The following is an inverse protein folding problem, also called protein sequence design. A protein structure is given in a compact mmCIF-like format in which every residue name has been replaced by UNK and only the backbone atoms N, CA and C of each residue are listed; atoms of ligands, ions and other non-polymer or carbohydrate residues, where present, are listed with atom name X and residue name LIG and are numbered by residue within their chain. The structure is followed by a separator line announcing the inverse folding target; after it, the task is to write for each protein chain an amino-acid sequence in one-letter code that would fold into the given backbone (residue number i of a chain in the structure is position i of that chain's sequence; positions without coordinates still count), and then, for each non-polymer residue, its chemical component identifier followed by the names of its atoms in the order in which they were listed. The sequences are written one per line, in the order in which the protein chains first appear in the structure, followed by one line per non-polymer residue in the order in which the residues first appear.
data_IF_460675891431
#
_entry.id   IF_460675891431
#
_cell.length_a   1.000
_cell.length_b   1.000
_cell.length_c   1.000
_cell.angle_alpha   90.00
_cell.angle_beta   90.00
_cell.angle_gamma   90.00
#
_symmetry.space_group_name_H-M   'P 1'
#
loop_
_entity.id
_entity.type
_entity.pdbx_description
1 polymer ?
#
# COMPACT_ATOMS: atom_id res chain seq x y z
N UNK A 1 6.63 9.70 14.23
CA UNK A 1 5.93 8.74 12.54
C UNK A 1 6.18 9.42 11.59
N UNK A 2 6.84 8.95 10.44
CA UNK A 2 6.71 10.02 8.92
C UNK A 2 7.13 8.45 7.97
N UNK A 3 6.01 8.65 7.36
CA UNK A 3 6.08 7.80 6.56
C UNK A 3 5.89 8.12 4.79
N UNK A 4 6.71 8.09 3.89
CA UNK A 4 6.86 8.76 2.63
C UNK A 4 6.69 7.75 1.41
N UNK A 5 5.76 7.74 0.72
CA UNK A 5 5.41 7.23 -0.49
C UNK A 5 5.61 7.79 -1.25
N UNK A 6 6.85 7.19 -2.77
CA UNK A 6 6.87 7.80 -3.45
C UNK A 6 7.01 6.66 -4.64
N UNK A 7 6.11 7.37 -5.81
CA UNK A 7 5.70 6.61 -7.34
C UNK A 7 7.15 6.82 -7.90
N UNK A 8 7.24 5.47 -8.60
CA UNK A 8 8.80 5.32 -9.25
C UNK A 8 8.31 4.60 -10.89
N UNK A 9 7.11 3.97 -11.20
CA UNK A 9 7.49 3.64 -12.25
C UNK A 9 5.87 3.49 -12.42
N UNK A 10 5.25 3.28 -13.44
CA UNK A 10 3.87 3.20 -13.77
C UNK A 10 3.78 2.42 -15.27
N UNK A 11 3.09 1.54 -15.69
CA UNK A 11 2.63 1.09 -16.94
C UNK A 11 1.38 0.38 -17.01
N UNK A 12 1.26 0.45 -18.23
CA UNK A 12 -0.23 -0.41 -18.44
C UNK A 12 0.47 -1.95 -19.17
N UNK A 13 -0.04 -3.39 -18.49
CA UNK A 13 0.18 -4.37 -18.24
C UNK A 13 -0.43 -4.90 -19.86
N UNK A 14 0.16 -5.89 -20.98
CA UNK A 14 -0.30 -6.09 -21.82
C UNK A 14 -1.03 -5.27 -23.11
N UNK A 15 -0.66 -4.06 -22.69
CA UNK A 15 -1.22 -2.62 -23.55
C UNK A 15 -2.62 -2.09 -23.34
N UNK A 16 -3.03 -3.07 -21.99
CA UNK A 16 -4.50 -2.78 -21.21
C UNK A 16 -4.55 -1.61 -20.17
N UNK A 17 -4.86 -0.40 -20.83
CA UNK A 17 -4.55 1.13 -19.92
C UNK A 17 -5.82 0.48 -18.76
N UNK A 18 -6.58 -0.22 -18.37
CA UNK A 18 -7.51 0.06 -17.66
C UNK A 18 -6.80 -1.24 -16.77
N UNK A 19 -5.64 -1.98 -16.68
CA UNK A 19 -4.95 -2.91 -16.16
C UNK A 19 -3.28 -2.25 -15.91
N UNK A 20 -3.07 -1.37 -15.15
CA UNK A 20 -1.89 -0.96 -14.89
C UNK A 20 -1.17 -1.29 -13.38
N UNK A 21 0.04 -1.34 -13.78
CA UNK A 21 1.58 -2.06 -12.75
C UNK A 21 1.79 -0.62 -11.87
N UNK A 22 1.54 -0.17 -11.11
CA UNK A 22 2.44 1.13 -10.62
C UNK A 22 3.49 0.35 -9.25
N UNK A 23 4.63 0.83 -9.08
CA UNK A 23 5.25 0.83 -8.86
C UNK A 23 6.02 1.86 -7.42
N UNK A 24 6.26 1.83 -6.21
CA UNK A 24 6.00 2.73 -5.15
C UNK A 24 7.08 2.38 -4.17
N UNK A 25 8.02 3.51 -3.73
CA UNK A 25 8.88 3.51 -2.93
C UNK A 25 8.29 3.77 -1.72
N UNK A 26 8.64 3.17 -0.57
CA UNK A 26 7.70 2.94 1.09
C UNK A 26 8.59 3.20 2.26
N UNK A 27 8.69 4.26 2.53
CA UNK A 27 9.88 4.28 3.42
C UNK A 27 9.16 4.87 4.99
N UNK A 28 9.51 3.78 5.67
CA UNK A 28 8.72 3.87 7.00
C UNK A 28 9.82 3.34 8.14
N UNK A 29 9.89 4.57 9.09
CA UNK A 29 10.70 3.97 10.65
C UNK A 29 12.35 3.30 10.20
N UNK A 30 12.78 4.06 8.92
CA UNK A 30 14.19 3.49 8.60
C UNK A 30 14.07 2.26 8.14
N UNK A 31 13.31 1.66 7.39
CA UNK A 31 13.06 0.51 6.78
C UNK A 31 12.18 1.27 5.04
N UNK A 32 13.22 0.62 4.11
CA UNK A 32 12.57 0.51 2.54
C UNK A 32 11.37 -0.61 2.20
N UNK A 33 10.49 -0.02 1.48
CA UNK A 33 9.96 -1.13 0.80
C UNK A 33 9.33 -0.71 -0.51
N UNK A 34 9.43 -1.94 -1.93
CA UNK A 34 9.29 -1.51 -2.92
C UNK A 34 7.75 -1.93 -3.04
N UNK A 35 6.91 -2.01 -3.02
CA UNK A 35 5.73 -2.18 -3.31
C UNK A 35 4.73 -2.07 -4.60
N UNK A 36 4.24 -2.91 -5.08
CA UNK A 36 3.26 -2.67 -6.47
C UNK A 36 2.06 -2.85 -6.25
N UNK A 37 1.67 -1.83 -7.02
CA UNK A 37 0.11 -1.85 -6.79
C UNK A 37 -0.15 -2.07 -8.69
N UNK A 38 -1.46 -3.06 -8.38
CA UNK A 38 -2.09 -3.37 -9.83
C UNK A 38 -3.45 -2.95 -9.05
N UNK A 39 -4.04 -1.82 -10.54
CA UNK A 39 -5.22 -1.75 -10.55
C UNK A 39 -5.71 -2.04 -11.74
N UNK A 40 -6.54 -3.17 -11.37
CA UNK A 40 -7.38 -3.61 -12.92
C UNK A 40 -9.05 -3.20 -12.45
N UNK A 41 -9.76 -2.20 -13.10
CA UNK A 41 -11.13 -1.94 -13.33
C UNK A 41 -11.39 -1.43 -11.89
N UNK A 42 -12.19 -2.27 -10.86
CA UNK A 42 -12.55 -2.27 -10.06
C UNK A 42 -11.93 -2.86 -8.86
N UNK A 43 -10.46 -3.26 -8.65
CA UNK A 43 -9.77 -4.00 -8.20
C UNK A 43 -8.35 -3.62 -7.84
N UNK A 44 -7.61 -3.34 -6.76
CA UNK A 44 -6.33 -3.06 -6.35
C UNK A 44 -5.69 -4.19 -6.15
N UNK A 45 -4.54 -4.46 -5.92
CA UNK A 45 -3.72 -6.09 -5.77
C UNK A 45 -2.33 -5.25 -5.15
N UNK A 46 -1.91 -4.89 -3.90
CA UNK A 46 -0.61 -4.44 -3.64
C UNK A 46 0.21 -6.30 -2.94
N UNK A 47 1.41 -5.83 -3.57
CA UNK A 47 2.72 -6.97 -3.27
C UNK A 47 3.96 -5.92 -3.27
N UNK A 48 4.51 -7.30 -3.14
CA UNK A 48 6.36 -6.83 -2.89
C UNK A 48 7.01 -6.53 -4.12
N UNK A 49 7.52 -6.29 -4.52
CA UNK A 49 8.38 -6.25 -5.25
C UNK A 49 9.67 -7.37 -5.74
N UNK A 50 8.98 -8.52 -6.63
CA UNK A 50 10.03 -9.73 -6.54
C UNK A 50 9.49 -10.92 -5.67
N UNK A 51 8.46 -10.38 -4.66
CA UNK A 51 8.12 -11.74 -4.25
C UNK A 51 6.64 -12.15 -4.70
N UNK A 52 6.28 -13.05 -4.65
CA UNK A 52 4.94 -13.64 -4.88
C UNK A 52 3.71 -13.62 -3.34
N UNK A 53 2.35 -13.23 -4.18
CA UNK A 53 2.00 -12.94 -3.13
C UNK A 53 0.87 -11.63 -3.04
N UNK A 54 0.27 -11.14 -2.21
CA UNK A 54 -0.63 -9.90 -2.18
C UNK A 54 -0.47 -9.90 -0.68
N UNK A 55 -0.62 -8.33 -0.29
CA UNK A 55 -0.21 -7.54 0.54
C UNK A 55 -2.10 -7.21 1.20
N UNK A 56 -2.67 -7.19 2.80
CA UNK A 56 -3.23 -7.03 3.20
C UNK A 56 -3.40 -6.39 4.46
N UNK A 57 -3.81 -5.74 5.12
CA UNK A 57 -4.17 -5.45 6.75
C UNK A 57 -5.19 -6.67 7.06
N UNK A 58 -4.49 -7.19 7.93
CA UNK A 58 -5.29 -8.10 9.49
C UNK A 58 -5.79 -7.21 10.16
N UNK A 59 -6.76 -7.09 10.21
CA UNK A 59 -7.80 -6.53 11.09
C UNK A 59 -8.20 -6.84 12.59
N UNK A 60 -7.27 -8.10 12.62
CA UNK A 60 -7.22 -8.59 14.29
C UNK A 60 -6.13 -7.74 15.51
N UNK A 61 -4.56 -7.77 14.52
CA UNK A 61 -3.63 -7.42 15.32
C UNK A 61 -3.04 -5.59 14.41
N UNK A 62 -3.86 -5.58 13.40
CA UNK A 62 -4.07 -4.44 13.19
C UNK A 62 -2.31 -4.41 12.09
N UNK A 63 -1.88 -5.11 11.39
CA UNK A 63 -0.26 -5.64 10.87
C UNK A 63 -0.53 -6.24 9.21
N UNK A 64 0.23 -5.78 8.53
CA UNK A 64 0.60 -6.08 7.58
C UNK A 64 0.88 -7.81 6.86
N UNK A 65 0.13 -8.50 6.26
CA UNK A 65 0.33 -9.46 6.03
C UNK A 65 0.52 -9.95 4.48
N UNK A 66 1.37 -10.89 3.84
CA UNK A 66 1.60 -11.11 2.34
C UNK A 66 1.29 -12.66 2.68
N UNK A 67 -0.32 -12.84 2.15
CA UNK A 67 -0.69 -13.68 1.32
C UNK A 67 -0.17 -14.36 -0.10
N UNK A 68 0.26 -15.97 -0.06
CA UNK A 68 0.24 -16.66 -1.17
C UNK A 68 -0.80 -17.47 -1.39
N UNK A 69 -1.22 -17.53 -2.75
CA UNK A 69 -2.27 -18.85 -2.70
C UNK A 69 -2.06 -19.81 -3.67
N UNK A 70 -2.18 -21.03 -3.61
CA UNK A 70 -1.87 -21.96 -4.62
C UNK A 70 -2.53 -23.37 -4.46
N UNK A 71 -2.53 -23.65 -5.44
CA UNK A 71 -3.77 -25.00 -5.80
C UNK A 71 -3.07 -26.10 -5.09
N UNK A 72 -3.87 -26.95 -4.37
CA UNK A 72 -3.48 -27.63 -3.54
C UNK A 72 -4.14 -29.24 -4.45
N UNK A 73 -3.84 -30.60 -3.50
CA UNK A 73 -4.83 -31.45 -4.34
C UNK A 73 -6.05 -31.57 -3.90
N UNK A 74 -7.05 -32.47 -5.04
CA UNK A 74 -8.16 -32.56 -4.53
C UNK A 74 -8.82 -31.08 -4.72
N UNK A 75 -8.44 -30.04 -5.31
CA UNK A 75 -9.50 -28.73 -5.36
C UNK A 75 -8.87 -28.17 -3.90
N UNK A 76 -8.36 -28.53 -2.95
CA UNK A 76 -7.52 -27.38 -2.04
C UNK A 76 -6.80 -26.17 -2.46
N UNK A 77 -7.00 -25.20 -1.45
CA UNK A 77 -6.53 -24.13 -1.75
C UNK A 77 -5.19 -24.18 -0.50
N UNK A 78 -3.74 -23.91 -1.10
CA UNK A 78 -2.76 -24.15 -0.18
C UNK A 78 -2.68 -22.22 0.21
N UNK A 79 -2.97 -21.86 1.83
CA UNK A 79 -2.39 -20.32 2.01
C UNK A 79 -1.43 -20.25 2.78
N UNK A 80 -0.62 -19.65 2.59
CA UNK A 80 0.56 -19.17 3.31
C UNK A 80 0.98 -17.51 3.54
N UNK A 81 0.66 -17.86 4.85
CA UNK A 81 0.11 -16.10 5.24
C UNK A 81 1.95 -15.43 6.00
N UNK A 82 2.71 -14.68 6.02
CA UNK A 82 3.48 -13.97 6.68
C UNK A 82 3.63 -12.50 6.58
N UNK A 83 3.73 -12.10 8.11
CA UNK A 83 3.97 -11.21 8.80
C UNK A 83 5.04 -10.38 8.05
N UNK A 84 4.63 -8.78 7.88
CA UNK A 84 5.91 -7.70 6.94
C UNK A 84 6.12 -6.91 8.39
N UNK A 85 7.28 -7.04 8.60
CA UNK A 85 7.39 -6.59 9.47
C UNK A 85 8.14 -4.99 9.36
N UNK A 86 7.58 -3.86 9.98
CA UNK A 86 8.05 -2.23 9.86
C UNK A 86 7.22 -2.00 8.45
N UNK A 87 6.11 -2.77 8.17
CA UNK A 87 5.25 -1.89 7.04
C UNK A 87 4.02 -1.61 7.85
N UNK A 88 3.35 -0.81 8.01
CA UNK A 88 2.07 -0.30 8.88
C UNK A 88 1.07 -0.66 7.42
N UNK A 89 -0.36 -1.11 8.30
CA UNK A 89 -1.24 -0.39 7.39
C UNK A 89 -1.39 1.13 6.70
N UNK A 90 -0.83 1.66 7.69
CA UNK A 90 -1.27 3.14 7.26
C UNK A 90 -0.30 3.41 5.36
N UNK A 91 0.82 2.80 5.75
CA UNK A 91 1.53 2.93 4.41
C UNK A 91 0.65 2.32 3.15
N UNK A 92 -0.22 1.21 3.73
CA UNK A 92 -0.42 0.45 2.41
C UNK A 92 -2.05 1.66 1.95
N UNK A 93 -2.60 2.22 2.91
CA UNK A 93 -3.82 3.15 2.92
C UNK A 93 -3.28 4.66 2.02
N UNK A 94 -2.00 4.76 2.41
CA UNK A 94 -1.20 5.96 1.61
C UNK A 94 -1.07 5.42 0.36
N UNK A 95 -0.90 3.95 -0.25
CA UNK A 95 -0.37 3.85 -1.73
C UNK A 95 -1.85 3.91 -1.96
N UNK A 96 -2.70 3.38 -1.61
CA UNK A 96 -3.88 3.66 -2.12
C UNK A 96 -4.83 4.77 -2.78
N UNK A 97 -4.58 5.62 -1.60
CA UNK A 97 -4.49 7.23 -1.96
C UNK A 97 -3.61 7.77 -3.27
N UNK A 98 -2.05 7.86 -3.23
CA UNK A 98 -1.42 8.04 -4.11
C UNK A 98 -2.18 7.41 -5.93
N UNK A 99 -2.48 6.22 -5.72
CA UNK A 99 -2.79 5.43 -6.78
C UNK A 99 -4.20 6.10 -7.12
N UNK A 100 -4.91 6.87 -6.41
CA UNK A 100 -6.24 6.93 -6.78
C UNK A 100 -6.05 8.86 -7.87
N UNK A 101 -4.51 9.23 -7.32
CA UNK A 101 -4.48 10.73 -7.65
C UNK A 101 -3.60 10.18 -9.44
N UNK A 102 -4.38 10.80 -10.16
CA UNK A 102 -3.49 10.41 -11.91
C UNK A 102 -2.25 10.76 -11.99
N UNK A 103 -1.90 12.03 -10.82
CA UNK A 103 -0.95 12.99 -11.51
C UNK A 103 0.64 12.79 -9.61
N UNK A 104 -0.31 11.85 -8.80
CA UNK A 104 -0.11 12.23 -7.68
C UNK A 104 1.54 11.33 -7.56
N UNK A 105 2.75 11.63 -7.72
CA UNK A 105 4.08 11.45 -6.87
C UNK A 105 4.50 11.16 -5.73
N UNK A 106 4.21 11.46 -4.78
CA UNK A 106 4.54 11.61 -3.63
C UNK A 106 3.36 12.15 -2.88
N UNK A 107 3.31 10.74 -1.45
CA UNK A 107 2.46 11.02 -0.54
C UNK A 107 3.44 11.17 0.88
N UNK A 108 3.43 12.03 1.19
CA UNK A 108 3.67 12.23 2.41
C UNK A 108 2.93 11.72 3.93
N UNK A 109 2.94 10.68 5.05
CA UNK A 109 2.45 10.94 6.11
C UNK A 109 2.95 11.38 7.27
N UNK A 110 2.11 12.25 8.10
CA UNK A 110 3.03 12.40 9.09
C UNK A 110 1.82 12.18 10.74
N UNK A 111 2.74 11.89 11.68
CA UNK A 111 2.02 11.29 12.85
C UNK A 111 1.93 12.85 13.56
N UNK A 112 0.57 13.34 13.62
CA UNK A 112 0.75 14.48 14.81
C UNK A 112 1.31 14.69 15.74
N UNK A 113 2.16 15.68 16.32
CA UNK A 113 2.60 15.59 17.92
C UNK A 113 1.88 16.42 18.49
N UNK A 114 1.24 16.11 20.28
CA UNK A 114 1.27 17.01 21.08
C UNK A 114 0.26 17.85 21.36
N UNK A 115 -0.93 17.63 22.24
CA UNK A 115 -1.89 18.63 22.74
C UNK A 115 -2.99 18.15 22.70
N UNK A 116 -3.46 17.33 23.32
CA UNK A 116 -5.05 16.69 23.80
C UNK A 116 -6.10 16.66 23.38
N UNK A 117 -5.86 15.78 22.22
CA UNK A 117 -6.25 15.65 20.61
C UNK A 117 -5.61 14.53 20.26
N UNK A 118 -6.04 13.76 19.94
CA UNK A 118 -5.69 12.55 18.99
C UNK A 118 -6.04 12.80 17.74
N UNK A 119 -4.72 13.51 17.33
CA UNK A 119 -5.13 14.35 16.46
C UNK A 119 -4.07 13.26 15.23
N UNK A 120 -5.72 12.97 14.29
CA UNK A 120 -5.49 12.12 12.87
C UNK A 120 -3.94 12.39 12.33
N UNK A 121 -3.62 11.62 11.50
CA UNK A 121 -2.49 11.71 11.04
C UNK A 121 -2.64 12.11 9.82
N UNK A 122 -1.52 13.50 9.88
CA UNK A 122 -1.83 14.54 8.52
C UNK A 122 -1.11 13.84 7.31
N UNK A 123 -1.71 14.06 6.17
CA UNK A 123 -1.34 13.62 4.49
C UNK A 123 -1.08 14.66 3.85
N UNK A 124 0.70 14.88 3.65
CA UNK A 124 0.57 15.97 2.39
C UNK A 124 0.53 14.86 0.51
N UNK A 125 -0.34 15.06 -0.13
CA UNK A 125 0.06 14.74 -1.72
C UNK A 125 0.38 16.02 -1.99
N UNK A 126 1.50 15.67 -2.97
CA UNK A 126 2.78 16.34 -3.42
C UNK A 126 2.65 18.02 -3.28
N UNK A 127 3.06 17.63 -1.79
CA UNK A 127 3.40 18.76 -0.72
C UNK A 127 1.94 19.60 -0.19
N UNK A 128 0.59 19.23 -0.82
CA UNK A 128 -0.70 19.97 -0.60
C UNK A 128 -1.02 19.21 0.25
N UNK A 129 -1.57 19.79 2.16
CA UNK A 129 -2.06 19.31 2.78
C UNK A 129 -3.56 18.00 2.61
N UNK A 130 -4.10 17.13 2.68
CA UNK A 130 -5.22 16.56 3.09
C UNK A 130 -5.30 15.90 3.28
N UNK A 131 -6.80 15.24 3.91
CA UNK A 131 -7.44 14.47 4.78
C UNK A 131 -7.51 12.85 4.00
N UNK A 132 -7.15 11.97 5.21
CA UNK A 132 -7.26 10.36 4.46
C UNK A 132 -8.73 10.58 4.70
N UNK A 133 -9.10 9.62 3.44
CA UNK A 133 -10.53 8.91 3.56
C UNK A 133 -10.41 7.97 4.41
N UNK A 134 -11.97 8.51 5.24
CA UNK A 134 -11.73 7.55 6.33
C UNK A 134 -12.28 5.94 6.20
N UNK A 135 -12.00 5.22 5.04
CA UNK A 135 -12.48 4.22 4.62
C UNK A 135 -12.07 3.82 3.17
N UNK A 136 -11.32 2.40 3.21
CA UNK A 136 -10.78 1.51 1.88
C UNK A 136 -11.57 0.09 1.90
#
# INVERSE_FOLDING_TARGET
MEIKITKVDSQALNGNPADVLTIYIVGENGREFRITCRSCRDRRTLGIEGKEGSLYIEKEDNSVRRQTVALGGGCGLLIDEERVDGLSPLALRGILVADRGKNTRDVTIRGGGSGNTFGQPRVLIDGVERDLPGSF
#
